data_IF_648883289704
#
_entry.id   IF_648883289704
#
_cell.length_a   1.000
_cell.length_b   1.000
_cell.length_c   1.000
_cell.angle_alpha   90.00
_cell.angle_beta   90.00
_cell.angle_gamma   90.00
#
_symmetry.space_group_name_H-M   'P 1'
#
loop_
_entity.id
_entity.type
_entity.pdbx_description
1 polymer ?
#
# COMPACT_ATOMS: atom_id res chain seq x y z
N UNK A 1 8.96 -28.56 8.93
CA UNK A 1 9.21 -27.56 6.95
C UNK A 1 7.98 -28.19 6.42
N UNK A 2 8.53 -29.94 5.89
CA UNK A 2 7.70 -30.38 5.24
C UNK A 2 6.27 -30.65 5.32
N UNK A 3 6.24 -31.10 6.35
CA UNK A 3 4.41 -31.25 6.40
C UNK A 3 3.77 -29.71 6.34
N UNK A 4 4.39 -28.69 6.78
CA UNK A 4 3.72 -27.16 6.46
C UNK A 4 3.29 -26.51 5.21
N UNK A 5 4.16 -27.22 4.12
CA UNK A 5 3.89 -27.33 2.36
C UNK A 5 2.89 -27.82 2.29
N UNK A 6 2.63 -29.50 2.86
CA UNK A 6 1.82 -30.12 2.11
C UNK A 6 0.61 -29.48 2.13
N UNK A 7 0.07 -29.18 3.50
CA UNK A 7 -0.78 -28.80 3.80
C UNK A 7 -1.38 -27.84 3.05
N UNK A 8 -0.54 -26.58 3.15
CA UNK A 8 -0.49 -25.29 2.12
C UNK A 8 -1.13 -25.72 1.03
N UNK A 9 -0.41 -27.03 0.16
CA UNK A 9 -0.89 -27.38 -0.98
C UNK A 9 -2.53 -27.96 -1.47
N UNK A 10 -2.62 -28.77 -0.04
CA UNK A 10 -3.40 -29.41 -0.12
C UNK A 10 -4.90 -28.43 -0.03
N UNK A 11 -4.76 -27.17 0.57
CA UNK A 11 -5.94 -26.37 1.32
C UNK A 11 -5.71 -25.57 -0.05
N UNK A 12 -4.60 -25.33 -0.36
CA UNK A 12 -5.02 -24.23 -2.35
C UNK A 12 -5.45 -25.34 -3.40
N UNK A 13 -5.46 -26.55 -3.26
CA UNK A 13 -5.92 -27.70 -4.31
C UNK A 13 -7.75 -27.54 -4.00
N UNK A 14 -7.85 -27.63 -2.59
CA UNK A 14 -9.35 -27.66 -2.20
C UNK A 14 -10.01 -26.53 -2.49
N UNK A 15 -9.43 -25.14 -2.58
CA UNK A 15 -9.98 -23.95 -2.85
C UNK A 15 -9.73 -23.59 -4.37
N UNK A 16 -9.23 -24.01 -5.14
CA UNK A 16 -8.99 -24.17 -6.65
C UNK A 16 -10.13 -25.26 -7.18
N UNK A 17 -10.35 -26.27 -6.20
CA UNK A 17 -11.86 -26.55 -6.48
C UNK A 17 -13.07 -26.35 -6.33
N UNK A 18 -13.03 -25.39 -5.18
CA UNK A 18 -14.41 -24.52 -4.77
C UNK A 18 -14.58 -23.79 -5.81
N UNK A 19 -13.48 -23.00 -5.76
CA UNK A 19 -13.86 -21.72 -7.31
C UNK A 19 -13.97 -22.44 -8.48
N UNK A 20 -13.90 -23.54 -9.17
CA UNK A 20 -13.73 -23.93 -9.75
C UNK A 20 -15.57 -24.63 -9.91
N UNK A 21 -16.12 -25.14 -9.23
CA UNK A 21 -17.32 -25.13 -8.47
C UNK A 21 -18.69 -24.34 -8.70
N UNK A 22 -17.95 -23.18 -8.03
CA UNK A 22 -19.08 -22.07 -8.22
C UNK A 22 -18.77 -21.32 -9.43
N UNK A 23 -17.75 -21.39 -10.37
CA UNK A 23 -17.67 -20.91 -11.65
C UNK A 23 -18.42 -21.20 -12.49
N UNK A 24 -18.72 -22.95 -12.29
CA UNK A 24 -19.73 -23.74 -13.11
C UNK A 24 -20.92 -23.58 -12.68
N UNK A 25 -21.23 -23.50 -11.52
CA UNK A 25 -23.03 -22.95 -11.33
C UNK A 25 -23.41 -21.75 -12.11
N UNK A 26 -24.43 -22.24 -12.76
CA UNK A 26 -25.12 -21.07 -13.71
C UNK A 26 -25.88 -20.24 -12.50
N UNK A 27 -25.58 -19.08 -11.72
CA UNK A 27 -26.67 -18.40 -11.06
C UNK A 27 -26.57 -17.25 -10.37
N UNK A 28 -25.07 -17.20 -10.05
CA UNK A 28 -24.49 -15.99 -9.17
C UNK A 28 -24.56 -14.44 -10.66
N UNK A 29 -24.20 -13.40 -9.95
CA UNK A 29 -23.60 -12.47 -11.04
C UNK A 29 -22.06 -12.26 -10.86
N UNK A 30 -21.52 -11.83 -11.80
CA UNK A 30 -20.04 -11.74 -12.25
C UNK A 30 -19.35 -11.17 -10.38
N UNK A 31 -20.07 -9.82 -10.43
CA UNK A 31 -19.39 -9.55 -8.93
C UNK A 31 -19.68 -10.29 -7.32
N UNK A 32 -20.83 -11.09 -7.41
CA UNK A 32 -20.83 -12.24 -6.38
C UNK A 32 -19.93 -13.52 -6.69
N UNK A 33 -19.32 -13.94 -7.94
CA UNK A 33 -18.71 -14.68 -7.98
C UNK A 33 -17.31 -14.18 -7.65
N UNK A 34 -16.81 -13.22 -8.24
CA UNK A 34 -15.82 -12.36 -7.72
C UNK A 34 -15.48 -12.37 -6.15
N UNK A 35 -16.27 -11.97 -5.76
CA UNK A 35 -16.54 -11.73 -4.23
C UNK A 35 -16.49 -12.68 -3.14
N UNK A 36 -16.87 -14.12 -3.82
CA UNK A 36 -16.86 -15.19 -3.40
C UNK A 36 -15.50 -16.09 -3.42
N UNK A 37 -14.78 -16.38 -4.73
CA UNK A 37 -13.58 -16.35 -5.10
C UNK A 37 -12.57 -15.55 -4.41
N UNK A 38 -12.88 -14.35 -3.69
CA UNK A 38 -11.75 -13.74 -3.36
C UNK A 38 -11.89 -14.21 -1.69
N UNK A 39 -12.96 -14.40 -1.08
CA UNK A 39 -13.14 -14.60 0.10
C UNK A 39 -12.45 -16.36 0.43
N UNK A 40 -12.94 -17.23 -0.70
CA UNK A 40 -11.94 -18.85 -0.71
C UNK A 40 -10.27 -18.23 -0.84
N UNK A 41 -10.16 -17.71 -1.32
CA UNK A 41 -8.56 -17.38 -1.41
C UNK A 41 -8.00 -16.88 0.20
N UNK A 42 -9.10 -15.81 0.47
CA UNK A 42 -8.78 -15.44 1.61
C UNK A 42 -8.44 -16.12 2.63
N UNK A 43 -9.54 -17.00 3.26
CA UNK A 43 -9.26 -18.14 3.95
C UNK A 43 -8.02 -18.94 4.21
N UNK A 44 -7.56 -19.49 2.85
CA UNK A 44 -6.13 -20.25 2.59
C UNK A 44 -5.06 -18.75 2.86
N UNK A 45 -4.81 -18.13 2.06
CA UNK A 45 -3.89 -17.16 2.43
C UNK A 45 -3.82 -16.65 4.16
N UNK A 46 -4.92 -16.31 4.74
CA UNK A 46 -4.48 -16.09 6.10
C UNK A 46 -4.70 -17.03 7.52
N UNK A 47 -4.50 -18.24 6.62
CA UNK A 47 -4.37 -19.90 7.20
C UNK A 47 -2.74 -19.99 7.10
N UNK A 48 -2.37 -19.63 5.98
CA UNK A 48 -0.52 -19.45 5.72
C UNK A 48 0.36 -18.58 6.52
N UNK A 49 -0.62 -17.41 6.88
CA UNK A 49 0.25 -17.17 7.69
C UNK A 49 0.81 -17.91 9.62
N UNK A 50 2.09 -17.77 9.89
CA UNK A 50 1.97 -18.97 11.21
C UNK A 50 1.93 -17.74 12.35
N UNK A 51 0.49 -17.79 12.50
CA UNK A 51 0.26 -17.43 14.12
C UNK A 51 0.80 -18.48 14.96
N UNK A 52 2.02 -19.18 14.83
CA UNK A 52 3.12 -19.21 15.66
C UNK A 52 3.52 -18.72 16.76
N UNK A 53 2.67 -19.20 18.11
CA UNK A 53 3.30 -19.18 19.39
C UNK A 53 4.76 -18.95 19.24
N UNK A 54 5.53 -17.67 19.38
CA UNK A 54 6.89 -17.94 19.31
C UNK A 54 6.90 -17.60 21.07
N UNK A 55 8.44 -18.33 21.05
CA UNK A 55 8.74 -18.63 22.54
C UNK A 55 9.36 -17.30 23.09
N UNK A 56 9.04 -16.53 24.07
CA UNK A 56 9.97 -15.64 24.86
C UNK A 56 11.16 -15.94 24.23
N UNK A 57 12.02 -16.79 24.47
CA UNK A 57 13.35 -16.74 24.30
C UNK A 57 13.55 -16.54 22.74
N UNK A 58 12.92 -16.82 21.96
CA UNK A 58 13.32 -16.36 20.25
C UNK A 58 12.94 -14.93 20.39
N UNK A 59 11.85 -14.17 21.10
CA UNK A 59 11.40 -12.95 20.76
C UNK A 59 12.49 -11.85 21.57
N UNK A 60 13.09 -12.56 22.57
CA UNK A 60 14.18 -11.81 23.27
C UNK A 60 15.07 -11.55 22.66
N UNK A 61 15.59 -12.68 21.56
CA UNK A 61 16.74 -12.71 21.05
C UNK A 61 16.76 -11.56 20.30
N UNK A 62 15.27 -11.85 19.14
CA UNK A 62 14.94 -11.06 18.12
C UNK A 62 15.35 -9.16 18.58
N UNK A 63 14.64 -9.22 19.60
CA UNK A 63 14.37 -7.74 19.65
C UNK A 63 15.63 -7.39 20.79
N UNK A 64 16.70 -8.26 20.96
CA UNK A 64 17.85 -7.80 21.64
C UNK A 64 18.56 -7.63 19.77
N UNK A 65 18.61 -8.36 19.22
CA UNK A 65 19.66 -8.00 17.85
C UNK A 65 18.98 -7.06 17.17
N UNK A 66 17.71 -6.66 17.29
CA UNK A 66 17.01 -5.40 16.64
C UNK A 66 17.39 -3.81 17.34
N UNK A 67 17.84 -4.02 18.81
CA UNK A 67 18.07 -3.04 19.40
C UNK A 67 19.65 -2.93 19.02
N UNK A 68 20.51 -4.17 19.44
CA UNK A 68 22.08 -3.52 18.54
C UNK A 68 21.88 -3.02 17.39
N UNK A 69 21.35 -3.70 16.15
CA UNK A 69 21.02 -2.59 14.90
C UNK A 69 20.93 -1.18 14.94
N UNK A 70 19.89 -1.04 15.80
CA UNK A 70 19.65 -0.02 15.90
C UNK A 70 19.91 1.54 16.64
N UNK A 71 21.05 0.36 17.73
CA UNK A 71 22.31 1.23 18.18
C UNK A 71 23.54 1.95 17.46
N UNK A 72 23.73 0.88 16.37
CA UNK A 72 24.56 1.24 15.21
C UNK A 72 24.08 1.99 14.40
N UNK A 73 22.77 2.57 14.33
CA UNK A 73 22.27 4.10 13.20
C UNK A 73 22.02 2.56 12.08
N UNK A 74 21.23 0.90 12.22
CA UNK A 74 21.26 0.86 11.20
C UNK A 74 19.81 0.88 10.94
N UNK A 75 18.90 1.62 9.76
CA UNK A 75 17.66 1.43 9.67
C UNK A 75 16.78 0.75 9.40
N UNK A 76 15.64 0.61 10.02
CA UNK A 76 15.02 -0.98 9.62
C UNK A 76 14.51 -0.21 8.00
N UNK A 77 14.74 -1.21 7.07
CA UNK A 77 14.41 -1.30 6.00
C UNK A 77 12.83 -1.38 5.53
N UNK A 78 12.15 -1.74 5.93
CA UNK A 78 10.80 -1.70 6.25
C UNK A 78 10.09 -0.84 6.73
N UNK A 79 10.58 -0.17 7.13
CA UNK A 79 9.77 1.24 8.00
C UNK A 79 9.75 2.40 7.14
N UNK A 80 8.53 3.14 6.79
CA UNK A 80 8.46 4.07 5.60
C UNK A 80 8.35 5.56 6.62
N UNK A 81 9.28 6.30 5.84
CA UNK A 81 9.09 7.83 6.25
C UNK A 81 8.30 8.58 5.30
N UNK A 82 7.62 9.90 6.29
CA UNK A 82 6.34 10.43 5.39
C UNK A 82 7.49 11.45 4.22
N UNK A 83 8.91 11.95 4.48
CA UNK A 83 9.90 12.69 3.79
C UNK A 83 9.13 14.34 4.28
N UNK A 84 8.77 14.35 5.25
CA UNK A 84 8.57 16.22 5.76
C UNK A 84 9.19 15.80 7.26
N UNK A 85 9.92 16.71 7.25
CA UNK A 85 10.86 16.62 8.58
C UNK A 85 9.96 17.15 10.10
N UNK A 86 9.12 17.47 9.93
CA UNK A 86 8.53 17.99 11.27
C UNK A 86 7.49 16.88 11.60
N UNK A 87 6.69 15.34 10.64
CA UNK A 87 6.39 14.66 10.76
C UNK A 87 7.83 13.71 11.52
N UNK A 88 8.21 13.14 11.04
CA UNK A 88 9.77 11.93 10.82
C UNK A 88 10.26 12.53 12.06
N UNK A 89 10.58 13.95 12.45
CA UNK A 89 10.91 14.02 14.08
C UNK A 89 9.46 13.29 15.00
N UNK A 90 8.66 13.15 14.62
CA UNK A 90 7.36 12.70 15.81
C UNK A 90 7.63 11.14 15.83
N UNK A 91 8.07 10.39 14.26
CA UNK A 91 8.15 8.92 13.92
C UNK A 91 9.45 8.70 14.03
N UNK A 92 10.41 8.86 14.59
CA UNK A 92 11.62 8.85 14.28
C UNK A 92 12.37 7.29 13.40
N UNK A 93 11.50 6.41 14.18
CA UNK A 93 11.43 5.15 13.67
C UNK A 93 10.70 4.93 12.35
N UNK A 94 9.78 5.62 11.78
CA UNK A 94 8.61 5.53 10.78
C UNK A 94 7.95 4.93 11.01
N UNK A 95 7.07 4.36 10.17
CA UNK A 95 5.76 3.55 10.05
C UNK A 95 6.15 2.55 9.77
N UNK A 96 5.86 1.65 11.19
CA UNK A 96 6.26 0.03 10.88
C UNK A 96 5.49 -1.15 9.88
N UNK A 97 5.58 -1.84 9.64
CA UNK A 97 4.63 -2.66 8.74
C UNK A 97 3.56 -3.11 10.07
N UNK A 98 2.31 -3.11 9.56
CA UNK A 98 1.20 -3.40 10.25
C UNK A 98 0.44 -2.69 10.71
N UNK A 99 0.99 -1.54 11.24
CA UNK A 99 0.70 0.27 11.61
C UNK A 99 -0.62 0.43 10.75
N UNK A 100 -1.54 1.27 11.61
CA UNK A 100 -2.39 1.79 10.69
C UNK A 100 -2.56 3.51 11.31
N UNK A 101 -2.42 4.13 10.44
CA UNK A 101 -2.44 5.36 10.77
C UNK A 101 -3.79 6.23 9.99
N UNK A 102 -4.34 7.04 11.28
CA UNK A 102 -5.67 7.82 10.95
C UNK A 102 -4.96 9.02 10.73
N UNK A 103 -5.22 9.70 9.71
CA UNK A 103 -5.70 11.17 9.26
C UNK A 103 -6.85 12.40 9.55
N UNK A 104 -6.81 12.70 10.58
CA UNK A 104 -8.28 13.53 10.78
C UNK A 104 -7.64 14.92 10.51
N UNK A 105 -8.95 15.62 9.60
CA UNK A 105 -8.79 17.03 9.13
C UNK A 105 -10.42 17.48 9.17
N UNK A 106 -10.49 18.99 9.36
CA UNK A 106 -12.16 19.49 8.91
C UNK A 106 -11.90 19.55 7.29
N UNK A 107 -13.13 19.74 7.02
CA UNK A 107 -13.62 19.49 5.13
C UNK A 107 -12.56 20.88 4.91
N UNK A 108 -11.91 20.96 3.58
CA UNK A 108 -11.00 21.55 2.62
C UNK A 108 -9.56 21.81 3.54
N UNK A 109 -9.32 21.21 4.49
CA UNK A 109 -7.66 21.51 5.28
C UNK A 109 -6.34 20.80 4.33
N UNK A 110 -7.12 20.14 3.30
CA UNK A 110 -6.43 19.43 2.44
C UNK A 110 -5.69 18.35 2.52
N UNK A 111 -6.68 17.20 3.64
CA UNK A 111 -6.46 15.80 4.12
C UNK A 111 -6.05 14.83 2.37
N UNK A 112 -6.77 14.75 1.66
CA UNK A 112 -6.80 14.36 0.35
C UNK A 112 -5.49 14.46 0.07
N UNK A 113 -5.05 15.60 -0.52
CA UNK A 113 -3.56 16.39 -0.65
C UNK A 113 -2.64 15.84 -0.33
N UNK A 114 -2.60 15.30 1.27
CA UNK A 114 -1.78 15.08 2.52
C UNK A 114 -1.47 13.38 1.85
N UNK A 115 -2.65 12.60 1.35
CA UNK A 115 -2.92 11.66 1.94
C UNK A 115 -2.33 11.08 -0.04
N UNK A 116 -2.49 11.90 -0.87
CA UNK A 116 -1.59 12.17 -2.17
C UNK A 116 -0.23 12.09 -2.25
N UNK A 117 0.35 12.87 -1.52
CA UNK A 117 1.58 13.23 -1.46
C UNK A 117 2.37 12.26 -0.13
N UNK A 118 1.65 11.55 0.75
CA UNK A 118 2.41 10.51 1.50
C UNK A 118 2.55 9.46 0.57
N UNK A 119 1.66 8.69 -0.34
CA UNK A 119 1.40 7.69 -1.54
C UNK A 119 2.74 8.72 -2.48
N UNK A 120 3.02 8.81 -2.69
CA UNK A 120 4.05 9.87 -3.64
C UNK A 120 5.13 9.65 -3.05
N UNK A 121 5.49 10.09 -2.13
CA UNK A 121 6.50 10.09 -0.86
C UNK A 121 6.82 8.26 -0.51
N UNK A 122 5.85 7.58 -0.17
CA UNK A 122 5.92 6.17 -0.38
C UNK A 122 6.67 5.29 -1.27
N UNK A 123 5.92 5.53 -2.73
CA UNK A 123 6.18 5.03 -4.33
C UNK A 123 8.07 5.48 -4.20
N UNK A 124 8.16 6.49 -3.93
CA UNK A 124 9.60 7.09 -4.04
C UNK A 124 10.71 6.20 -3.31
N UNK A 125 10.27 5.94 -2.08
CA UNK A 125 11.38 5.05 -1.14
C UNK A 125 11.20 3.44 -1.82
N UNK A 126 10.45 3.44 -3.01
CA UNK A 126 10.57 1.81 -3.46
C UNK A 126 8.70 0.81 -2.94
N UNK A 127 8.04 1.40 -2.19
CA UNK A 127 6.90 1.04 -1.61
C UNK A 127 6.00 0.61 -2.83
N UNK A 128 5.77 -0.49 -2.83
CA UNK A 128 4.02 -0.67 -3.69
C UNK A 128 3.13 0.46 -2.89
N UNK A 129 2.28 0.91 -3.69
CA UNK A 129 1.20 2.01 -3.03
C UNK A 129 0.01 1.78 -3.60
N UNK A 130 -1.13 1.45 -2.86
CA UNK A 130 -2.61 1.55 -3.19
C UNK A 130 -3.11 2.73 -2.89
N UNK A 131 -4.31 3.69 -3.80
CA UNK A 131 -5.09 4.49 -3.26
C UNK A 131 -5.97 4.05 -3.21
N UNK A 132 -6.97 4.15 -2.30
CA UNK A 132 -8.51 3.82 -2.63
C UNK A 132 -9.34 4.91 -2.07
N UNK A 133 -9.96 5.53 -3.27
CA UNK A 133 -10.75 6.83 -3.15
C UNK A 133 -12.33 6.95 -3.20
N UNK A 134 -13.07 7.36 -2.27
CA UNK A 134 -14.44 7.10 -2.54
C UNK A 134 -15.20 8.09 -2.68
N UNK A 135 -14.05 9.76 -2.52
CA UNK A 135 -14.81 10.86 -3.24
C UNK A 135 -14.67 11.30 -4.49
N UNK A 136 -13.22 11.16 -4.82
CA UNK A 136 -12.67 11.64 -5.91
C UNK A 136 -12.52 10.42 -7.21
N UNK A 137 -12.60 10.63 -8.34
CA UNK A 137 -12.17 9.91 -9.09
C UNK A 137 -10.64 9.60 -9.72
N UNK A 138 -9.94 8.26 -10.47
CA UNK A 138 -8.88 7.82 -10.44
C UNK A 138 -7.81 9.64 -11.64
N UNK A 139 -8.73 9.99 -12.13
CA UNK A 139 -8.14 11.17 -12.70
C UNK A 139 -8.07 11.98 -11.91
N UNK A 140 -8.55 12.60 -11.15
CA UNK A 140 -8.45 13.89 -9.96
C UNK A 140 -7.64 13.32 -8.97
N UNK A 141 -7.17 12.69 -9.08
CA UNK A 141 -5.98 12.01 -8.13
C UNK A 141 -5.14 11.88 -9.16
N UNK A 142 -4.84 11.70 -10.22
CA UNK A 142 -3.70 11.80 -11.24
C UNK A 142 -3.24 12.95 -11.80
N UNK A 143 -4.09 13.88 -11.35
CA UNK A 143 -4.10 15.05 -11.64
C UNK A 143 -3.67 16.07 -10.45
N UNK A 144 -3.65 15.44 -8.89
CA UNK A 144 -3.01 15.78 -8.35
C UNK A 144 -1.39 15.18 -8.14
N UNK A 145 -1.32 14.17 -8.24
CA UNK A 145 -0.27 13.49 -8.67
C UNK A 145 0.77 14.36 -9.39
N UNK A 146 0.43 14.67 -10.66
CA UNK A 146 1.30 15.70 -12.02
C UNK A 146 1.24 16.35 -11.42
N UNK A 147 1.05 17.31 -10.90
CA UNK A 147 0.70 18.91 -10.22
C UNK A 147 1.67 19.02 -8.88
N UNK A 148 1.99 17.38 -8.22
CA UNK A 148 3.19 17.64 -7.12
C UNK A 148 4.39 17.09 -7.73
N UNK A 149 4.59 16.75 -9.25
CA UNK A 149 5.62 16.26 -9.80
C UNK A 149 6.48 17.61 -10.54
N UNK A 150 5.32 18.13 -11.06
CA UNK A 150 5.64 19.02 -12.09
C UNK A 150 5.45 20.42 -11.55
N UNK A 151 5.15 20.62 -10.64
CA UNK A 151 4.54 22.51 -9.95
C UNK A 151 3.44 22.92 -10.42
N UNK A 152 2.76 22.52 -11.12
CA UNK A 152 1.96 22.79 -11.72
C UNK A 152 0.18 22.44 -11.33
N UNK A 153 -0.37 24.08 -11.16
CA UNK A 153 -1.92 23.69 -10.38
C UNK A 153 -2.79 23.00 -11.25
N UNK A 154 -3.43 21.68 -9.89
CA UNK A 154 -4.17 20.62 -10.68
C UNK A 154 -5.48 21.32 -11.67
N UNK A 155 -5.40 22.44 -11.36
CA UNK A 155 -6.89 23.64 -12.00
C UNK A 155 -6.48 24.02 -13.64
N UNK A 156 -4.86 23.82 -13.74
CA UNK A 156 -4.29 24.59 -15.21
C UNK A 156 -4.49 23.35 -15.65
N UNK A 157 -3.78 22.11 -15.57
CA UNK A 157 -3.42 20.57 -15.77
C UNK A 157 -5.04 20.23 -16.43
N UNK A 158 -5.99 20.31 -15.29
CA UNK A 158 -7.36 20.01 -15.75
C UNK A 158 -7.94 20.56 -16.95
N UNK A 159 -7.60 22.05 -17.03
CA UNK A 159 -8.15 22.81 -17.86
C UNK A 159 -7.19 22.56 -19.30
N UNK A 160 -6.48 22.36 -19.40
CA UNK A 160 -5.39 21.94 -20.76
C UNK A 160 -5.09 23.45 -20.66
N UNK A 161 -5.04 24.37 -19.90
CA UNK A 161 -4.59 26.03 -20.07
C UNK A 161 -3.13 25.69 -20.23
N UNK A 162 -2.06 25.54 -20.17
CA UNK A 162 -1.01 24.98 -20.39
C UNK A 162 -0.28 25.21 -21.71
N UNK A 163 1.32 25.87 -21.49
CA UNK A 163 1.95 25.58 -23.19
C UNK A 163 3.40 25.67 -22.44
N UNK A 164 4.00 25.76 -23.94
CA UNK A 164 5.66 25.80 -23.94
C UNK A 164 6.50 25.16 -22.90
N UNK A 165 6.70 25.36 -22.26
CA UNK A 165 7.67 25.04 -20.73
C UNK A 165 7.08 23.84 -19.90
N UNK A 166 5.53 24.43 -19.83
CA UNK A 166 4.94 23.69 -18.90
C UNK A 166 4.33 22.26 -19.56
N UNK A 167 4.46 22.10 -20.55
CA UNK A 167 4.47 20.46 -21.66
C UNK A 167 5.46 19.83 -21.43
N UNK A 168 7.14 20.33 -21.00
CA UNK A 168 8.15 19.47 -20.67
C UNK A 168 8.31 18.89 -19.29
N UNK A 169 7.71 20.15 -18.44
CA UNK A 169 7.69 19.66 -17.34
C UNK A 169 6.47 18.24 -16.87
N UNK A 170 5.50 18.63 -17.47
CA UNK A 170 4.16 17.31 -17.59
C UNK A 170 4.96 16.00 -18.64
N UNK A 171 5.62 16.27 -19.22
CA UNK A 171 6.29 14.86 -19.78
C UNK A 171 7.36 14.53 -18.74
N UNK A 172 7.79 14.97 -18.06
CA UNK A 172 9.33 14.75 -17.30
C UNK A 172 8.29 14.23 -15.98
N UNK A 173 7.39 14.88 -15.28
CA UNK A 173 6.31 14.09 -14.27
C UNK A 173 5.74 12.83 -14.63
N UNK A 174 5.22 13.01 -15.90
CA UNK A 174 4.57 11.43 -16.06
C UNK A 174 5.78 10.04 -16.13
N UNK A 175 7.15 10.76 -16.85
CA UNK A 175 8.12 9.99 -16.76
C UNK A 175 8.66 9.92 -15.32
N UNK A 176 8.34 10.23 -14.28
CA UNK A 176 8.73 10.19 -12.51
C UNK A 176 7.68 9.04 -12.32
N UNK A 177 6.43 9.01 -12.61
CA UNK A 177 4.55 8.70 -12.10
C UNK A 177 4.79 6.98 -12.76
N UNK A 178 5.80 6.75 -13.47
CA UNK A 178 5.63 5.44 -13.99
C UNK A 178 6.98 4.72 -13.72
#
# INVERSE_FOLDING_TARGET
KILKRHSLRRNLTAAAQRIRDLAVNEGSSEEELADRAEAILGEVTTRAIPNGSHSLADVTEQVHMDMVAKHAGTKDPDCIHFGIGALDGLFPDGIKPGQLVVVGARPSVGKTAFAVFCGAKFAKQGKRVAIYSEEMSNEEITYRLFSLESSISSSTLSSGSYAGLQEQLIAEARDRLV
#
